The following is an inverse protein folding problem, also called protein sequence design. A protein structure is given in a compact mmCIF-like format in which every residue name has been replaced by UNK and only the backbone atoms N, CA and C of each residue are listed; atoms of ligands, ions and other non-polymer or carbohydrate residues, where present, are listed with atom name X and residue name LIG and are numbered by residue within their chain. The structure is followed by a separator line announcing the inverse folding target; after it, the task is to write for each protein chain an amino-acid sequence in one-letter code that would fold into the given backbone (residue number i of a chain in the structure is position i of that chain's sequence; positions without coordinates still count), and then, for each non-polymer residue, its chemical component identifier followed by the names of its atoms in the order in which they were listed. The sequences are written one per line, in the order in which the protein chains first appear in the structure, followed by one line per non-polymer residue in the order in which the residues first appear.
data_IF_227590003634
#
_entry.id   IF_227590003634
#
_cell.length_a   1.000
_cell.length_b   1.000
_cell.length_c   1.000
_cell.angle_alpha   90.00
_cell.angle_beta   90.00
_cell.angle_gamma   90.00
#
_symmetry.space_group_name_H-M   'P 1'
#
loop_
_entity.id
_entity.type
_entity.pdbx_description
1 polymer ?
#
# COMPACT_ATOMS: atom_id res chain seq x y z
N UNK A 1 -16.08 -20.09 11.18
CA UNK A 1 -16.28 -19.14 10.68
C UNK A 1 -17.10 -18.29 11.79
N UNK A 2 -17.28 -18.98 13.44
CA UNK A 2 -18.29 -18.57 14.12
C UNK A 2 -17.51 -17.93 15.87
N UNK A 3 -16.40 -17.74 15.19
CA UNK A 3 -16.01 -16.76 16.49
C UNK A 3 -15.29 -15.92 15.99
N UNK A 4 -14.87 -15.28 14.80
CA UNK A 4 -14.19 -14.29 14.06
C UNK A 4 -15.40 -13.11 13.66
N UNK A 5 -15.84 -12.21 13.80
CA UNK A 5 -16.61 -11.45 13.35
C UNK A 5 -15.58 -10.88 12.01
N UNK A 6 -15.41 -11.36 11.33
CA UNK A 6 -14.30 -10.39 10.25
C UNK A 6 -14.05 -11.26 9.43
N UNK A 7 -14.17 -11.03 8.17
CA UNK A 7 -13.35 -11.67 6.84
C UNK A 7 -11.78 -11.98 7.00
N UNK A 8 -11.58 -13.43 7.70
CA UNK A 8 -10.33 -13.48 7.68
C UNK A 8 -9.76 -13.53 6.46
N UNK A 9 -8.95 -12.73 5.78
CA UNK A 9 -8.13 -12.58 4.97
C UNK A 9 -6.87 -13.79 4.19
N UNK A 10 -7.18 -14.61 3.47
CA UNK A 10 -6.11 -15.92 3.51
C UNK A 10 -4.61 -14.83 2.78
N UNK A 11 -3.29 -14.87 3.65
CA UNK A 11 -2.26 -14.27 3.25
C UNK A 11 -2.13 -14.89 1.77
N UNK A 12 -2.83 -14.34 0.84
CA UNK A 12 -1.80 -14.72 -0.98
C UNK A 12 -0.42 -14.94 -0.85
N UNK A 13 0.61 -15.77 -1.33
CA UNK A 13 1.80 -16.20 -1.33
C UNK A 13 2.20 -14.75 -2.18
N UNK A 14 1.73 -13.35 -2.74
CA UNK A 14 1.94 -12.96 -3.76
C UNK A 14 2.97 -11.60 -3.16
N UNK A 15 4.33 -11.55 -3.09
CA UNK A 15 5.02 -10.78 -2.66
C UNK A 15 4.55 -9.09 -3.77
N UNK A 16 4.12 -9.26 -4.44
CA UNK A 16 3.41 -8.28 -5.27
C UNK A 16 2.57 -7.22 -4.23
N UNK A 17 1.49 -7.99 -3.21
CA UNK A 17 0.49 -7.19 -2.68
C UNK A 17 1.37 -6.99 -1.48
N UNK A 18 2.09 -7.20 -1.14
CA UNK A 18 3.00 -6.76 0.16
C UNK A 18 3.46 -5.62 0.23
N UNK A 19 4.15 -5.06 -0.82
CA UNK A 19 4.54 -3.82 -1.56
C UNK A 19 3.57 -3.19 -1.76
N UNK A 20 2.26 -3.11 -2.46
CA UNK A 20 1.29 -2.24 -2.44
C UNK A 20 0.60 -1.96 -1.27
N UNK A 21 0.37 -3.00 -0.47
CA UNK A 21 -0.41 -2.34 0.69
C UNK A 21 0.75 -1.98 1.51
N UNK A 22 1.95 -2.41 1.88
CA UNK A 22 2.62 -1.35 2.80
C UNK A 22 2.94 0.09 1.99
N UNK A 23 2.58 0.70 0.69
CA UNK A 23 2.71 2.15 0.24
C UNK A 23 1.58 2.63 0.56
N UNK A 24 0.51 1.62 0.45
CA UNK A 24 -1.09 1.88 0.75
C UNK A 24 -0.80 2.83 2.15
N UNK A 25 -0.33 1.78 2.85
CA UNK A 25 -0.24 2.26 4.70
C UNK A 25 0.55 3.19 5.01
N UNK A 26 1.74 3.63 4.22
CA UNK A 26 2.61 4.24 4.23
C UNK A 26 1.78 5.98 3.85
N UNK A 27 1.03 6.29 2.34
CA UNK A 27 0.34 7.09 2.36
C UNK A 27 -0.92 7.24 3.19
N UNK A 28 -1.49 6.25 3.98
CA UNK A 28 -2.23 6.45 5.06
C UNK A 28 -1.90 7.51 6.23
N UNK A 29 -0.48 6.86 6.27
CA UNK A 29 0.47 8.13 7.42
C UNK A 29 1.01 8.97 7.00
N UNK A 30 1.26 9.25 5.91
CA UNK A 30 1.97 10.43 5.37
C UNK A 30 1.45 11.38 6.34
N UNK A 31 0.58 12.34 6.79
CA UNK A 31 0.43 13.59 7.68
C UNK A 31 1.31 13.21 9.13
N UNK A 32 0.88 11.49 10.05
CA UNK A 32 1.74 11.53 11.00
C UNK A 32 3.41 11.34 10.14
N UNK A 33 3.64 10.46 9.55
CA UNK A 33 5.32 10.33 9.09
C UNK A 33 5.78 11.94 8.88
N UNK A 34 5.43 12.99 8.27
CA UNK A 34 6.04 13.98 8.15
C UNK A 34 6.08 14.74 9.46
N UNK A 35 4.96 14.55 10.46
CA UNK A 35 5.17 15.20 11.65
C UNK A 35 6.24 14.75 12.51
N UNK A 36 6.26 13.10 12.77
CA UNK A 36 7.49 12.32 13.31
C UNK A 36 8.46 13.18 12.94
N UNK A 37 9.30 13.47 11.34
CA UNK A 37 9.88 13.59 10.73
C UNK A 37 10.65 15.02 11.34
N UNK A 38 9.72 15.75 11.35
CA UNK A 38 10.00 17.39 11.77
C UNK A 38 9.90 17.42 12.98
N UNK A 39 9.66 16.94 14.54
CA UNK A 39 9.71 17.13 15.22
C UNK A 39 11.22 16.93 16.02
N UNK A 40 11.69 17.48 17.29
CA UNK A 40 12.56 17.77 18.12
C UNK A 40 13.13 16.71 18.54
N UNK A 41 12.43 15.54 18.53
CA UNK A 41 12.99 13.84 19.10
C UNK A 41 13.55 13.39 17.95
N UNK A 42 12.97 13.47 16.70
CA UNK A 42 13.68 13.17 15.70
C UNK A 42 14.94 13.51 15.21
N UNK A 43 14.74 15.11 15.54
CA UNK A 43 16.62 15.90 15.32
C UNK A 43 17.13 15.50 16.35
N UNK A 44 17.35 14.82 17.60
CA UNK A 44 17.81 14.10 18.93
C UNK A 44 18.20 13.04 18.68
N UNK A 45 17.49 12.45 18.04
CA UNK A 45 17.73 10.69 17.60
C UNK A 45 19.02 10.63 16.80
N UNK A 46 19.57 9.55 16.99
CA UNK A 46 20.70 8.54 16.27
C UNK A 46 20.39 8.53 15.14
N UNK A 47 19.05 8.13 14.45
CA UNK A 47 18.51 8.27 13.13
C UNK A 47 18.43 9.22 12.44
N UNK A 48 18.50 10.02 12.96
CA UNK A 48 18.92 11.33 11.89
C UNK A 48 20.35 12.06 10.95
N UNK A 49 20.83 10.91 12.18
CA UNK A 49 22.29 11.89 11.81
C UNK A 49 23.04 11.09 10.56
N UNK A 50 22.36 9.49 11.14
CA UNK A 50 22.62 8.55 10.13
C UNK A 50 22.70 8.38 8.80
N UNK A 51 23.23 8.05 7.71
CA UNK A 51 22.56 8.22 6.47
C UNK A 51 21.74 7.54 5.72
N UNK A 52 21.19 6.50 5.89
CA UNK A 52 19.57 6.17 5.86
C UNK A 52 18.72 7.04 6.39
N UNK A 53 18.73 7.81 7.57
CA UNK A 53 17.82 7.93 8.21
C UNK A 53 17.51 9.85 7.83
N UNK A 54 18.99 10.14 7.19
CA UNK A 54 18.80 11.44 6.09
C UNK A 54 18.12 11.08 5.23
N UNK A 55 18.32 9.79 3.99
CA UNK A 55 17.78 9.73 3.14
C UNK A 55 15.81 9.49 3.53
N UNK A 56 15.34 8.80 3.69
CA UNK A 56 13.96 8.79 4.24
C UNK A 56 13.87 10.30 5.07
N UNK A 57 14.23 10.94 5.49
CA UNK A 57 13.60 12.70 5.63
C UNK A 57 13.70 13.17 4.31
N UNK A 58 14.73 13.47 3.81
CA UNK A 58 14.46 13.86 2.27
C UNK A 58 13.29 13.09 1.62
N UNK A 59 12.71 11.83 1.54
CA UNK A 59 12.24 11.29 0.83
C UNK A 59 10.33 11.66 1.08
N UNK A 60 10.27 11.52 2.30
CA UNK A 60 8.95 11.82 3.27
C UNK A 60 8.47 13.45 3.45
N UNK A 61 9.95 13.92 2.90
CA UNK A 61 9.48 15.13 2.77
C UNK A 61 9.36 16.07 1.15
N UNK A 62 9.42 14.97 0.74
CA UNK A 62 9.65 15.27 -1.17
C UNK A 62 8.23 15.35 -1.31
N UNK A 63 7.51 16.11 -1.65
CA UNK A 63 6.10 16.26 -2.40
C UNK A 63 6.17 15.51 -3.75
N UNK A 64 7.29 15.08 -4.49
CA UNK A 64 6.83 14.31 -5.49
C UNK A 64 6.98 12.84 -5.59
N UNK A 65 7.77 12.46 -4.13
CA UNK A 65 7.43 11.09 -3.64
C UNK A 65 5.94 10.61 -3.65
N UNK A 66 5.45 11.87 -2.99
CA UNK A 66 3.60 11.42 -2.55
C UNK A 66 3.17 11.58 -3.76
N UNK A 67 3.20 11.95 -5.01
CA UNK A 67 2.40 11.77 -6.26
C UNK A 67 2.52 10.98 -6.66
N UNK A 68 4.27 10.54 -6.56
CA UNK A 68 4.19 8.96 -7.43
C UNK A 68 4.13 7.86 -6.80
N UNK A 69 3.80 7.90 -4.91
CA UNK A 69 3.48 6.63 -4.76
C UNK A 69 1.68 6.65 -4.74
N UNK A 70 1.39 7.93 -4.54
CA UNK A 70 -0.33 7.97 -4.97
C UNK A 70 -0.29 6.92 -6.49
N UNK A 71 0.01 7.47 -7.28
CA UNK A 71 0.02 7.06 -9.24
C UNK A 71 0.17 5.72 -8.78
N UNK A 72 0.95 5.06 -8.49
CA UNK A 72 1.73 3.47 -8.35
C UNK A 72 0.41 2.80 -7.56
N UNK A 73 -0.20 3.24 -6.51
CA UNK A 73 -1.05 2.55 -6.13
C UNK A 73 -2.49 2.66 -6.74
N UNK A 74 -3.13 3.83 -7.54
CA UNK A 74 -3.74 4.09 -8.22
C UNK A 74 -3.93 3.03 -9.44
N UNK A 75 -2.77 2.87 -9.76
CA UNK A 75 -2.67 1.71 -11.36
C UNK A 75 -2.62 0.62 -10.54
N UNK A 76 -2.46 0.04 -9.55
CA UNK A 76 -2.24 -1.28 -8.98
C UNK A 76 -3.73 -1.70 -7.93
N UNK A 77 -4.77 -0.53 -7.45
CA UNK A 77 -5.99 -0.44 -7.31
C UNK A 77 -6.87 -1.66 -8.10
N UNK A 78 -6.78 -1.57 -8.99
CA UNK A 78 -8.07 -1.89 -10.10
C UNK A 78 -7.14 -3.50 -10.10
N UNK A 79 -5.97 -3.79 -10.71
CA UNK A 79 -5.51 -5.47 -10.44
C UNK A 79 -5.66 -6.16 -9.15
N UNK A 80 -5.38 -5.85 -8.07
CA UNK A 80 -5.87 -5.49 -6.91
C UNK A 80 -6.92 -6.42 -6.42
N UNK A 81 -8.18 -5.28 -7.14
CA UNK A 81 -9.55 -6.08 -7.28
C UNK A 81 -9.71 -7.12 -8.03
N UNK A 82 -9.03 -7.07 -9.07
CA UNK A 82 -9.17 -8.35 -9.95
C UNK A 82 -8.69 -9.69 -9.05
N UNK A 83 -7.57 -10.16 -8.78
CA UNK A 83 -6.97 -11.09 -7.70
C UNK A 83 -8.24 -11.14 -7.11
N UNK A 84 -8.31 -10.30 -6.05
CA UNK A 84 -9.71 -10.37 -4.75
C UNK A 84 -10.60 -11.44 -5.30
N UNK A 85 -11.13 -10.82 -6.60
CA UNK A 85 -12.15 -11.38 -7.04
C UNK A 85 -12.23 -12.95 -7.68
N UNK A 86 -10.77 -13.07 -8.13
CA UNK A 86 -10.37 -14.27 -8.55
C UNK A 86 -10.11 -15.26 -7.10
N UNK A 87 -9.57 -14.86 -6.12
CA UNK A 87 -9.07 -15.51 -4.63
C UNK A 87 -9.98 -16.04 -3.89
N UNK A 88 -11.40 -15.10 -4.34
CA UNK A 88 -12.59 -14.76 -3.45
C UNK A 88 -13.62 -16.70 -3.29
N UNK A 89 -13.67 -17.17 -2.24
CA UNK A 89 -14.32 -18.75 -2.39
C UNK A 89 -15.77 -18.80 -3.06
N UNK A 90 -15.96 -17.66 -3.73
CA UNK A 90 -17.67 -17.31 -4.56
C UNK A 90 -16.71 -17.52 -5.79
N UNK A 91 -16.97 -18.82 -6.82
CA UNK A 91 -16.72 -18.98 -8.11
C UNK A 91 -17.06 -17.89 -9.34
N UNK A 92 -16.49 -17.03 -8.73
CA UNK A 92 -16.80 -15.97 -10.38
C UNK A 92 -16.08 -16.51 -11.29
N UNK A 93 -17.43 -16.45 -12.00
CA UNK A 93 -17.40 -17.22 -13.54
C UNK A 93 -16.59 -16.83 -14.65
N UNK A 94 -15.94 -17.44 -15.01
CA UNK A 94 -14.87 -16.56 -16.39
C UNK A 94 -15.43 -14.91 -16.65
N UNK A 95 -16.55 -15.16 -17.54
CA UNK A 95 -17.19 -13.81 -18.10
C UNK A 95 -17.05 -12.93 -16.95
N UNK A 96 -16.94 -12.71 -15.80
CA UNK A 96 -17.19 -11.73 -15.10
C UNK A 96 -15.74 -11.24 -14.76
N UNK A 97 -14.46 -12.38 -14.51
CA UNK A 97 -13.01 -12.03 -13.92
C UNK A 97 -12.89 -11.23 -15.80
N UNK A 98 -12.95 -11.89 -17.22
CA UNK A 98 -12.49 -11.03 -18.16
C UNK A 98 -12.94 -9.75 -18.56
N UNK A 99 -14.27 -9.42 -17.75
CA UNK A 99 -14.84 -8.49 -18.01
C UNK A 99 -13.92 -6.82 -16.85
N UNK A 100 -14.23 -7.20 -15.37
CA UNK A 100 -13.07 -6.75 -14.44
C UNK A 100 -11.20 -6.73 -14.82
N UNK A 101 -10.81 -7.72 -15.50
CA UNK A 101 -9.45 -7.62 -15.98
C UNK A 101 -9.68 -6.71 -17.58
N UNK A 102 -10.53 -6.47 -18.68
CA UNK A 102 -10.89 -5.29 -19.72
C UNK A 102 -10.69 -4.07 -18.88
N UNK A 103 -11.47 -3.55 -17.72
CA UNK A 103 -11.82 -2.92 -16.85
C UNK A 103 -10.23 -2.25 -15.86
N UNK A 104 -9.34 -2.75 -15.62
CA UNK A 104 -7.97 -2.53 -15.07
C UNK A 104 -7.16 -2.47 -15.82
N UNK A 105 -7.12 -2.64 -17.21
CA UNK A 105 -6.25 -2.62 -18.48
C UNK A 105 -6.86 -0.64 -18.42
N UNK A 106 -7.87 -0.37 -18.43
CA UNK A 106 -7.98 1.12 -18.86
C UNK A 106 -7.34 2.25 -17.75
#
# INVERSE_FOLDING_TARGET
RTYCMGELIRPGQTRFATNYIALQSILEHKNGLQRMLTSEDWSRSAASKDPAGKRVHATILNPKFWERAKKVVDIHEPIAKVLKMVDGERKATMPYVYEAMKRARQ
#
